data_IF_074226213105
#
_entry.id   IF_074226213105
#
_cell.length_a   1.000
_cell.length_b   1.000
_cell.length_c   1.000
_cell.angle_alpha   90.00
_cell.angle_beta   90.00
_cell.angle_gamma   90.00
#
_symmetry.space_group_name_H-M   'P 1'
#
loop_
_entity.id
_entity.type
_entity.pdbx_description
1 polymer ?
#
# COMPACT_ATOMS: atom_id res chain seq x y z
N UNK A 1 -13.21 2.25 -13.65
CA UNK A 1 -12.37 1.08 -13.41
C UNK A 1 -12.00 1.57 -12.11
N UNK A 2 -11.31 0.68 -11.29
CA UNK A 2 -10.17 0.91 -10.36
C UNK A 2 -8.83 0.87 -10.91
N UNK A 3 -8.30 0.40 -11.97
CA UNK A 3 -7.34 -0.44 -12.33
C UNK A 3 -6.62 -0.01 -14.05
N UNK A 4 -5.24 1.08 -13.69
CA UNK A 4 -5.17 1.40 -14.70
C UNK A 4 -3.38 1.09 -15.09
N UNK A 5 -3.47 0.78 -16.29
CA UNK A 5 -1.73 0.95 -16.67
C UNK A 5 -1.08 2.16 -16.99
N UNK A 6 -0.12 2.43 -16.27
CA UNK A 6 0.13 4.21 -17.12
C UNK A 6 1.68 3.01 -17.58
N UNK A 7 1.82 3.48 -19.29
CA UNK A 7 3.20 3.30 -20.34
C UNK A 7 2.68 1.59 -20.60
N UNK A 8 3.70 1.09 -20.29
CA UNK A 8 3.67 -0.65 -19.97
C UNK A 8 4.02 -0.91 -18.85
N UNK A 9 3.63 -0.52 -17.71
CA UNK A 9 3.88 -1.16 -16.32
C UNK A 9 1.73 -1.06 -15.71
N UNK A 10 1.44 -2.23 -15.39
CA UNK A 10 0.25 -2.22 -15.07
C UNK A 10 0.05 -2.74 -13.59
N UNK A 11 -0.90 -2.64 -13.06
CA UNK A 11 -1.25 -3.54 -11.92
C UNK A 11 -1.08 -5.40 -12.04
N UNK A 12 -0.44 -5.54 -11.37
CA UNK A 12 -0.33 -7.40 -11.17
C UNK A 12 -1.21 -7.76 -9.94
N UNK A 13 -1.82 -8.76 -10.17
CA UNK A 13 -3.28 -9.12 -9.12
C UNK A 13 -3.00 -10.62 -8.62
N UNK A 14 -2.70 -11.43 -7.38
CA UNK A 14 -2.65 -12.56 -7.28
C UNK A 14 -4.27 -12.79 -7.36
N UNK A 15 -4.28 -14.28 -6.22
CA UNK A 15 -5.45 -14.39 -5.93
C UNK A 15 -6.57 -13.97 -5.66
N UNK A 16 -7.90 -14.23 -5.35
CA UNK A 16 -8.68 -13.34 -4.14
C UNK A 16 -8.34 -12.34 -3.63
N UNK A 17 -7.85 -11.38 -4.68
CA UNK A 17 -7.35 -9.41 -4.64
C UNK A 17 -9.10 -8.71 -4.61
N UNK A 18 -9.27 -8.45 -3.73
CA UNK A 18 -9.99 -7.32 -3.54
C UNK A 18 -9.83 -6.21 -3.73
N UNK A 19 -10.52 -4.76 -5.37
CA UNK A 19 -10.15 -3.95 -4.73
C UNK A 19 -11.65 -3.30 -5.50
N UNK A 20 -12.05 -2.47 -4.25
CA UNK A 20 -13.41 -1.40 -4.65
C UNK A 20 -13.06 -0.58 -5.79
N UNK A 21 -14.66 -0.63 -5.95
CA UNK A 21 -15.03 0.19 -6.90
C UNK A 21 -14.33 1.69 -7.48
N UNK A 22 -14.42 2.19 -5.92
CA UNK A 22 -13.78 3.66 -5.76
C UNK A 22 -12.75 3.57 -5.42
N UNK A 23 -11.75 2.36 -5.42
CA UNK A 23 -9.89 2.58 -5.05
C UNK A 23 -9.80 2.94 -6.19
N UNK A 24 -8.19 3.48 -6.47
CA UNK A 24 -7.62 3.32 -7.17
C UNK A 24 -5.81 2.83 -7.38
N UNK A 25 -6.07 1.92 -8.07
CA UNK A 25 -4.53 1.24 -8.53
C UNK A 25 -3.88 1.60 -10.00
N UNK A 26 -2.39 2.44 -9.79
CA UNK A 26 -2.33 2.91 -11.24
C UNK A 26 -0.96 2.15 -11.12
N UNK A 27 -0.27 1.56 -12.30
CA UNK A 27 0.92 2.14 -12.78
C UNK A 27 1.80 0.24 -12.34
N UNK A 28 2.80 0.09 -11.59
CA UNK A 28 3.48 -0.81 -11.32
C UNK A 28 3.51 -1.64 -9.17
N UNK A 29 2.03 -1.88 -9.21
CA UNK A 29 1.54 -2.34 -8.22
C UNK A 29 1.00 -3.86 -8.31
N UNK A 30 2.22 -3.93 -7.20
CA UNK A 30 2.09 -5.96 -7.23
C UNK A 30 0.85 -6.06 -6.17
N UNK A 31 -0.28 -6.54 -5.77
CA UNK A 31 -1.02 -6.99 -5.13
C UNK A 31 -1.28 -8.26 -4.68
N UNK A 32 -0.74 -9.48 -3.98
CA UNK A 32 -0.27 -10.42 -3.30
C UNK A 32 -1.87 -10.91 -3.56
N UNK A 33 -2.31 -12.58 -2.66
CA UNK A 33 -3.14 -13.28 -2.91
C UNK A 33 -4.12 -12.78 -1.70
N UNK A 34 -5.36 -12.38 -1.23
CA UNK A 34 -5.89 -12.27 -0.68
C UNK A 34 -6.11 -10.40 -0.52
N UNK A 35 -5.25 -9.77 -0.69
CA UNK A 35 -4.96 -8.42 -0.53
C UNK A 35 -6.03 -7.34 -0.65
N UNK A 36 -6.48 -6.77 0.02
CA UNK A 36 -7.64 -5.74 -0.17
C UNK A 36 -7.20 -4.35 -0.39
N UNK A 37 -8.12 -3.64 -1.21
CA UNK A 37 -8.18 -2.11 -1.00
C UNK A 37 -9.58 -1.73 -1.21
N UNK A 38 -9.49 -0.47 -0.32
CA UNK A 38 -10.87 0.20 0.03
C UNK A 38 -11.12 1.26 -0.27
N UNK A 39 -12.43 1.88 -0.50
CA UNK A 39 -12.81 3.02 -1.68
C UNK A 39 -11.97 4.43 -0.89
N UNK A 40 -11.86 4.95 -1.69
CA UNK A 40 -10.91 6.18 -1.66
C UNK A 40 -9.23 6.10 -1.50
N UNK A 41 -8.88 4.83 -1.08
CA UNK A 41 -7.64 4.51 -1.29
C UNK A 41 -6.41 4.58 -2.95
N UNK A 42 -5.48 5.09 -2.54
CA UNK A 42 -4.97 5.62 -3.68
C UNK A 42 -3.34 4.82 -3.99
N UNK A 43 -2.91 3.57 -4.61
CA UNK A 43 -2.06 3.31 -4.78
C UNK A 43 -1.53 3.62 -6.23
N UNK A 44 -0.16 4.71 -6.34
CA UNK A 44 0.24 5.03 -7.33
C UNK A 44 1.77 4.93 -7.68
N UNK A 45 1.76 3.67 -8.13
CA UNK A 45 2.99 2.84 -8.76
C UNK A 45 3.57 3.64 -10.05
N UNK A 46 4.00 4.87 -10.40
CA UNK A 46 4.55 5.86 -11.03
C UNK A 46 5.77 5.25 -11.41
N UNK A 47 6.84 6.07 -11.23
CA UNK A 47 8.31 6.07 -10.75
C UNK A 47 9.20 5.19 -10.04
N UNK A 48 8.17 4.08 -9.62
CA UNK A 48 9.03 2.69 -8.67
C UNK A 48 7.93 1.77 -8.93
N UNK A 49 8.21 1.26 -7.45
CA UNK A 49 7.29 0.09 -7.59
C UNK A 49 6.25 -0.13 -6.50
N UNK A 50 5.40 -0.32 -6.25
CA UNK A 50 4.42 -0.82 -4.87
C UNK A 50 4.22 -2.47 -4.47
N UNK A 51 4.65 -3.08 -3.38
CA UNK A 51 4.84 -4.21 -3.35
C UNK A 51 3.78 -4.18 -2.75
N UNK A 52 2.51 -5.34 -1.97
CA UNK A 52 1.77 -5.51 -1.04
C UNK A 52 1.42 -6.77 -0.77
N UNK A 53 1.82 -7.30 0.57
CA UNK A 53 1.84 -8.90 0.77
C UNK A 53 0.47 -9.29 0.77
N UNK A 54 0.44 -10.72 0.52
CA UNK A 54 -1.08 -11.43 1.06
C UNK A 54 -1.75 -10.94 2.19
N UNK A 55 -3.20 -10.68 2.28
CA UNK A 55 -4.17 -10.94 3.30
C UNK A 55 -3.57 -9.30 3.76
N UNK A 56 -3.08 -8.55 3.35
CA UNK A 56 -2.59 -7.17 3.72
C UNK A 56 -3.99 -6.29 3.09
N UNK A 57 -4.39 -5.26 4.27
CA UNK A 57 -5.62 -4.56 3.98
C UNK A 57 -5.51 -2.94 4.31
N UNK A 58 -5.34 -2.30 2.87
CA UNK A 58 -5.17 -1.14 2.64
C UNK A 58 -7.16 -0.46 2.88
N UNK A 59 -7.03 0.15 3.95
CA UNK A 59 -8.44 0.77 4.06
C UNK A 59 -8.92 1.90 3.43
N UNK A 60 -9.78 2.52 3.54
CA UNK A 60 -10.22 3.92 3.23
C UNK A 60 -9.44 4.95 3.23
N UNK A 61 -9.51 5.60 1.83
CA UNK A 61 -8.59 6.89 1.75
C UNK A 61 -6.81 7.19 2.22
N UNK A 62 -6.37 5.79 1.93
CA UNK A 62 -4.70 5.53 2.63
C UNK A 62 -4.32 6.04 0.76
N UNK A 63 -3.24 6.73 0.67
CA UNK A 63 -2.53 7.09 -0.26
C UNK A 63 -0.88 6.52 -0.15
N UNK A 64 -0.63 5.72 -1.02
CA UNK A 64 0.37 4.86 -0.76
C UNK A 64 0.92 4.91 -2.26
N UNK A 65 2.47 5.51 -2.27
CA UNK A 65 2.73 6.31 -3.38
C UNK A 65 4.53 5.70 -3.52
N UNK A 66 5.68 5.83 -4.20
CA UNK A 66 7.03 5.21 -4.34
C UNK A 66 7.45 6.14 -4.93
N UNK A 67 8.52 6.54 -5.45
CA UNK A 67 10.21 6.77 -5.55
C UNK A 67 11.10 6.02 -6.57
N UNK A 68 11.86 6.72 -7.43
CA UNK A 68 12.39 5.46 -8.04
C UNK A 68 13.50 5.09 -6.98
N UNK A 69 14.20 5.94 -5.98
CA UNK A 69 15.20 5.53 -5.25
C UNK A 69 14.35 4.44 -4.20
N UNK A 70 13.00 4.98 -3.30
CA UNK A 70 12.77 4.10 -2.41
C UNK A 70 10.97 3.20 -3.01
N UNK A 71 11.58 2.25 -3.40
CA UNK A 71 10.14 1.75 -3.59
C UNK A 71 9.25 1.25 -2.09
N UNK A 72 7.80 1.39 -1.86
CA UNK A 72 6.89 0.90 -1.11
C UNK A 72 6.89 -0.83 -1.11
N UNK A 73 7.33 -1.20 -0.08
CA UNK A 73 7.30 -2.75 0.37
C UNK A 73 6.39 -2.70 1.97
N UNK A 74 5.26 -3.36 1.80
CA UNK A 74 4.66 -3.58 2.84
C UNK A 74 4.40 -5.57 2.54
N UNK A 75 4.51 -5.84 3.87
CA UNK A 75 4.56 -7.11 3.97
C UNK A 75 2.96 -7.81 3.88
N UNK A 76 3.16 -9.24 4.46
CA UNK A 76 1.53 -9.66 4.29
C UNK A 76 0.99 -10.00 5.76
N UNK A 77 -0.37 -9.81 5.94
CA UNK A 77 -1.25 -10.04 7.38
C UNK A 77 -1.02 -8.33 7.56
N UNK A 78 -0.47 -7.50 7.11
CA UNK A 78 -0.77 -5.92 7.89
C UNK A 78 -2.13 -5.55 7.46
N UNK A 79 -2.32 -4.84 8.33
CA UNK A 79 -3.91 -3.64 8.59
C UNK A 79 -3.14 -2.31 8.19
N UNK A 80 -3.52 -1.44 7.12
CA UNK A 80 -3.52 -0.32 6.98
C UNK A 80 -4.53 0.59 7.05
N UNK A 81 -4.66 1.16 8.59
CA UNK A 81 -5.94 2.23 8.69
C UNK A 81 -5.96 3.18 7.74
N UNK A 82 -7.39 3.70 8.18
CA UNK A 82 -8.60 4.99 6.93
C UNK A 82 -7.19 5.92 6.83
N UNK A 83 -7.07 6.81 5.78
CA UNK A 83 -6.20 8.06 5.38
C UNK A 83 -5.03 8.19 6.35
N UNK A 84 -4.45 6.87 5.78
CA UNK A 84 -2.39 6.92 6.44
C UNK A 84 -2.11 7.33 5.11
N UNK A 85 -0.50 7.30 5.34
CA UNK A 85 0.09 7.89 3.83
C UNK A 85 1.16 7.32 4.13
N UNK A 86 1.34 6.42 3.25
CA UNK A 86 2.48 5.80 3.19
C UNK A 86 3.49 5.99 1.81
N UNK A 87 4.90 6.39 1.78
CA UNK A 87 5.74 6.46 0.65
C UNK A 87 7.11 6.19 0.90
N UNK A 88 7.50 5.22 -0.27
CA UNK A 88 9.06 5.10 -0.08
C UNK A 88 9.21 4.44 1.66
N UNK A 89 8.83 3.69 1.70
CA UNK A 89 9.05 2.88 3.54
C UNK A 89 8.49 1.08 3.14
N UNK A 90 9.31 0.59 3.79
CA UNK A 90 9.75 -0.85 4.03
C UNK A 90 9.22 -1.43 5.16
N UNK A 91 7.83 -1.72 5.36
CA UNK A 91 6.99 -2.80 6.36
C UNK A 91 6.74 -4.09 6.42
N UNK A 92 7.59 -4.37 7.42
CA UNK A 92 7.13 -6.14 7.61
C UNK A 92 5.75 -6.14 7.43
N UNK A 93 6.08 -7.78 7.65
CA UNK A 93 4.63 -8.53 8.08
C UNK A 93 3.91 -8.43 9.60
N UNK A 94 2.87 -8.60 9.29
CA UNK A 94 1.57 -8.36 10.58
C UNK A 94 1.53 -7.49 11.25
N UNK A 95 1.68 -5.99 10.42
CA UNK A 95 2.08 -4.56 11.63
C UNK A 95 0.88 -3.89 10.91
N UNK A 96 0.53 -3.49 12.12
CA UNK A 96 -0.93 -2.14 12.13
C UNK A 96 -0.07 -0.88 11.70
N UNK A 97 -0.44 -0.35 10.61
CA UNK A 97 -0.58 1.08 10.50
C UNK A 97 -1.79 2.03 10.98
N UNK A 98 -1.73 2.38 12.07
CA UNK A 98 -2.94 2.61 12.47
C UNK A 98 -3.41 4.40 12.11
N UNK A 99 -4.86 4.75 11.38
CA UNK A 99 -5.43 5.44 11.02
C UNK A 99 -4.62 7.18 11.26
N UNK A 100 -4.20 7.64 10.24
CA UNK A 100 -4.06 8.82 9.59
C UNK A 100 -2.05 8.99 10.12
N UNK A 101 -1.47 8.06 9.92
CA UNK A 101 -0.19 7.64 10.36
C UNK A 101 0.47 8.34 8.77
N UNK A 102 1.92 8.89 8.86
CA UNK A 102 2.47 9.27 7.78
C UNK A 102 3.76 8.32 7.85
N UNK A 103 3.48 7.70 7.14
CA UNK A 103 5.10 7.25 6.98
C UNK A 103 6.13 7.20 5.56
N UNK A 104 7.46 7.90 5.79
CA UNK A 104 8.14 8.27 4.72
C UNK A 104 8.99 7.75 4.44
N UNK A 105 10.11 8.31 3.35
CA UNK A 105 10.55 7.80 1.90
C UNK A 105 11.86 6.82 3.55
N UNK A 106 12.63 5.92 2.86
CA UNK A 106 13.34 4.89 3.21
C UNK A 106 13.09 4.51 4.94
N UNK A 107 11.97 5.13 5.64
CA UNK A 107 11.44 4.36 6.47
C UNK A 107 11.15 2.80 6.76
N UNK A 108 11.84 2.25 7.89
CA UNK A 108 11.76 0.50 8.09
C UNK A 108 11.11 0.24 9.43
N UNK A 109 10.28 -0.58 8.97
CA UNK A 109 9.13 -0.79 10.00
C UNK A 109 9.05 -2.46 10.27
N UNK A 110 9.90 -3.10 11.32
CA UNK A 110 10.13 -4.21 11.71
C UNK A 110 8.70 -4.68 11.90
N UNK A 111 8.10 -6.51 11.80
CA UNK A 111 7.12 -7.00 11.41
C UNK A 111 6.64 -7.23 13.19
N UNK A 112 5.41 -7.04 12.92
CA UNK A 112 4.52 -7.28 14.70
C UNK A 112 4.51 -5.87 15.02
N UNK A 113 4.76 -4.44 14.37
CA UNK A 113 4.83 -3.37 14.77
C UNK A 113 3.80 -2.16 14.83
N UNK A 114 3.50 -1.78 15.73
CA UNK A 114 2.41 -0.90 15.76
C UNK A 114 2.61 0.57 15.55
N UNK A 115 2.13 1.05 14.16
CA UNK A 115 2.23 2.96 13.88
C UNK A 115 1.29 3.22 14.71
N UNK A 116 1.11 4.34 15.55
CA UNK A 116 0.13 4.42 16.23
C UNK A 116 -0.65 5.48 15.72
N UNK A 117 -1.44 5.48 15.56
CA UNK A 117 -3.05 6.97 15.09
C UNK A 117 -1.77 7.72 14.70
N UNK A 118 -1.94 8.80 13.47
CA UNK A 118 -1.82 10.15 13.76
C UNK A 118 0.06 10.75 13.94
N UNK A 119 0.73 9.59 13.88
CA UNK A 119 2.00 9.31 14.05
C UNK A 119 2.99 9.55 12.85
N UNK A 120 3.84 10.01 13.04
CA UNK A 120 5.08 10.56 11.68
C UNK A 120 6.37 9.77 11.82
N UNK A 121 6.77 9.06 10.82
CA UNK A 121 7.49 8.42 11.21
C UNK A 121 8.67 8.37 9.98
#
# INVERSE_FOLDING_TARGET
>A
MAIYALDDREPVLGEDVYIHPDATVIGAVTLADGASVWPGAVLRGDYGTITIGSRTNIQDGTVIHCTPIHPTVIGAGCVVGHNAHIEGATIGDNCLIASGSVVLNGSSIGDGAVVGAGAVV
#
